data_IF_203209248889
#
_entry.id   IF_203209248889
#
_cell.length_a   1.000
_cell.length_b   1.000
_cell.length_c   1.000
_cell.angle_alpha   90.00
_cell.angle_beta   90.00
_cell.angle_gamma   90.00
#
_symmetry.space_group_name_H-M   'P 1'
#
loop_
_entity.id
_entity.type
_entity.pdbx_description
1 polymer ?
#
# COMPACT_ATOMS: atom_id res chain seq x y z
N UNK A 1 15.49 -31.28 -0.42
CA UNK A 1 14.23 -30.70 -1.46
C UNK A 1 14.31 -29.20 -1.81
N UNK A 2 14.20 -28.91 -2.50
CA UNK A 2 14.95 -27.85 -3.06
C UNK A 2 14.22 -26.28 -2.62
N UNK A 3 14.64 -25.19 -2.40
CA UNK A 3 14.17 -24.20 -2.28
C UNK A 3 13.21 -23.69 -2.89
N UNK A 4 13.50 -23.99 -4.12
CA UNK A 4 11.72 -23.31 -4.93
C UNK A 4 10.81 -24.84 -4.98
N UNK A 5 11.30 -25.72 -4.71
CA UNK A 5 10.24 -26.73 -4.79
C UNK A 5 9.12 -26.57 -3.65
N UNK A 6 9.59 -26.04 -1.94
CA UNK A 6 9.23 -25.90 -0.91
C UNK A 6 8.33 -24.36 -1.11
N UNK A 7 9.33 -23.21 -1.59
CA UNK A 7 8.37 -22.58 -2.04
C UNK A 7 6.86 -22.31 -2.63
N UNK A 8 7.13 -22.82 -3.94
CA UNK A 8 6.11 -23.57 -4.60
C UNK A 8 4.86 -24.62 -4.27
N UNK A 9 5.47 -25.20 -3.20
CA UNK A 9 4.09 -25.76 -2.81
C UNK A 9 3.70 -25.01 -1.13
N UNK A 10 4.13 -24.23 -0.45
CA UNK A 10 3.61 -23.12 0.11
C UNK A 10 2.80 -22.24 0.07
N UNK A 11 3.27 -22.00 -1.47
CA UNK A 11 2.04 -21.26 -2.31
C UNK A 11 1.02 -21.30 -3.06
N UNK A 12 1.30 -22.95 -3.00
CA UNK A 12 -0.39 -23.71 -3.40
C UNK A 12 -1.37 -23.77 -2.34
N UNK A 13 -0.04 -23.76 -1.32
CA UNK A 13 -0.74 -24.03 0.30
C UNK A 13 -1.49 -22.94 0.72
N UNK A 14 -0.80 -21.94 0.50
CA UNK A 14 -1.40 -20.22 0.32
C UNK A 14 -3.13 -20.12 -0.42
N UNK A 15 -3.02 -20.26 -1.48
CA UNK A 15 -4.17 -20.50 -2.42
C UNK A 15 -5.14 -21.36 -1.70
N UNK A 16 -5.08 -22.01 -0.89
CA UNK A 16 -6.17 -23.11 -0.63
C UNK A 16 -6.52 -22.61 0.57
N UNK A 17 -6.22 -21.45 1.05
CA UNK A 17 -6.62 -20.22 2.56
C UNK A 17 -8.16 -19.99 2.67
N UNK A 18 -8.86 -20.08 3.47
CA UNK A 18 -10.32 -19.87 3.48
C UNK A 18 -10.26 -18.49 2.90
N UNK A 19 -9.38 -17.47 2.87
CA UNK A 19 -9.36 -15.90 2.93
C UNK A 19 -8.98 -15.81 1.38
N UNK A 20 -8.19 -17.06 0.96
CA UNK A 20 -7.54 -16.44 -0.53
C UNK A 20 -9.02 -16.88 -1.61
N UNK A 21 -9.59 -18.47 -0.81
CA UNK A 21 -10.70 -18.88 -1.71
C UNK A 21 -11.94 -17.83 -1.60
N UNK A 22 -11.85 -17.20 -0.61
CA UNK A 22 -12.87 -16.07 -1.04
C UNK A 22 -12.71 -14.99 -2.07
N UNK A 23 -11.34 -14.51 -1.91
CA UNK A 23 -10.55 -13.34 -3.22
C UNK A 23 -11.02 -14.36 -4.41
N UNK A 24 -10.25 -15.76 -4.93
CA UNK A 24 -10.68 -16.21 -5.94
C UNK A 24 -11.99 -16.41 -6.45
N UNK A 25 -12.95 -16.86 -5.44
CA UNK A 25 -14.09 -17.05 -5.26
C UNK A 25 -15.16 -16.00 -5.43
N UNK A 26 -14.82 -14.33 -5.38
CA UNK A 26 -15.19 -13.26 -5.57
C UNK A 26 -14.79 -12.93 -7.26
N UNK A 27 -13.36 -13.02 -7.71
CA UNK A 27 -12.95 -12.96 -8.92
C UNK A 27 -13.80 -13.85 -10.06
N UNK A 28 -14.24 -15.32 -9.84
CA UNK A 28 -14.77 -15.94 -10.35
C UNK A 28 -16.37 -15.64 -10.46
N UNK A 29 -17.04 -15.36 -9.63
CA UNK A 29 -18.03 -15.16 -9.72
C UNK A 29 -18.18 -13.50 -10.49
N UNK A 30 -17.41 -12.64 -10.67
CA UNK A 30 -17.25 -11.45 -11.21
C UNK A 30 -16.87 -11.84 -12.98
N UNK A 31 -15.94 -12.77 -12.68
CA UNK A 31 -15.80 -13.30 -14.60
C UNK A 31 -17.19 -13.97 -15.18
N UNK A 32 -18.22 -14.70 -14.35
CA UNK A 32 -19.29 -14.99 -14.92
C UNK A 32 -20.47 -14.12 -14.86
N UNK A 33 -20.02 -12.87 -14.89
CA UNK A 33 -20.87 -11.87 -15.25
C UNK A 33 -22.05 -11.76 -14.36
N UNK A 34 -21.53 -11.79 -13.20
CA UNK A 34 -22.36 -11.76 -11.88
C UNK A 34 -22.81 -10.10 -11.62
N UNK A 35 -24.36 -10.08 -11.09
CA UNK A 35 -24.83 -9.07 -10.73
C UNK A 35 -24.43 -8.45 -9.45
N UNK A 36 -24.00 -9.91 -8.63
CA UNK A 36 -23.31 -9.52 -7.49
C UNK A 36 -22.30 -8.14 -7.02
N UNK A 37 -23.16 -7.34 -6.38
CA UNK A 37 -22.60 -6.01 -6.01
C UNK A 37 -22.83 -5.69 -4.48
N UNK A 38 -21.39 -5.50 -3.63
CA UNK A 38 -21.40 -4.74 -2.52
C UNK A 38 -21.65 -3.66 -2.61
N UNK A 39 -22.31 -2.57 -1.65
CA UNK A 39 -22.23 -1.54 -1.97
C UNK A 39 -20.97 -1.14 -1.12
N UNK A 40 -20.20 0.46 -2.01
CA UNK A 40 -18.91 0.72 -1.33
C UNK A 40 -19.29 1.02 0.18
N UNK A 41 -20.38 1.55 0.63
CA UNK A 41 -20.91 2.26 2.00
C UNK A 41 -19.93 0.59 2.93
N UNK A 42 -21.12 -0.07 2.08
CA UNK A 42 -20.45 -1.14 3.16
C UNK A 42 -18.94 -1.95 3.55
N UNK A 43 -18.41 -1.61 2.27
CA UNK A 43 -17.06 -2.25 2.08
C UNK A 43 -15.92 -1.21 3.21
N UNK A 44 -16.23 0.27 3.28
CA UNK A 44 -15.90 0.98 3.81
C UNK A 44 -16.30 0.98 5.71
N UNK A 45 -17.67 0.60 5.94
CA UNK A 45 -17.72 -0.30 7.13
C UNK A 45 -16.80 -1.09 7.56
N UNK A 46 -16.98 -2.27 6.85
CA UNK A 46 -15.76 -3.69 6.84
C UNK A 46 -14.63 -3.17 7.05
N UNK A 47 -13.99 -2.27 6.44
CA UNK A 47 -12.75 -1.50 6.45
C UNK A 47 -12.20 -1.19 7.66
N UNK A 48 -13.33 -0.26 8.50
CA UNK A 48 -13.24 0.46 9.42
C UNK A 48 -13.50 -0.78 10.41
N UNK A 49 -14.15 -1.48 10.41
CA UNK A 49 -14.19 -2.27 11.84
C UNK A 49 -12.77 -2.91 12.07
N UNK A 50 -12.07 -3.79 10.42
CA UNK A 50 -11.34 -4.74 10.46
C UNK A 50 -10.30 -3.69 10.85
N UNK A 51 -9.63 -2.33 10.41
CA UNK A 51 -8.88 -1.52 10.71
C UNK A 51 -8.81 -0.79 12.41
N UNK A 52 -9.92 -0.97 12.88
CA UNK A 52 -10.39 -0.56 14.15
C UNK A 52 -9.87 -1.53 15.27
N UNK A 53 -10.03 -3.11 14.95
CA UNK A 53 -9.86 -4.27 15.30
C UNK A 53 -8.50 -4.24 15.35
N UNK A 54 -7.45 -3.79 14.77
CA UNK A 54 -5.81 -4.22 14.44
C UNK A 54 -5.52 -3.21 15.23
N UNK A 55 -5.94 -1.94 15.35
CA UNK A 55 -5.55 -0.89 16.14
C UNK A 55 -5.75 -1.01 17.49
N UNK A 56 -6.89 -1.51 18.14
CA UNK A 56 -7.21 -2.31 19.18
C UNK A 56 -6.13 -2.96 19.89
N UNK A 57 -5.90 -4.10 18.89
CA UNK A 57 -4.70 -5.07 19.46
C UNK A 57 -3.55 -4.15 19.16
N UNK A 58 -3.54 -3.43 18.49
CA UNK A 58 -2.03 -2.61 18.55
C UNK A 58 -2.01 -1.76 19.69
N UNK A 59 -2.93 -1.24 19.87
CA UNK A 59 -2.96 0.03 21.45
C UNK A 59 -3.22 -0.98 22.73
N UNK A 60 -3.85 -1.94 22.86
CA UNK A 60 -3.41 -3.18 24.06
C UNK A 60 -1.75 -3.51 24.25
N UNK A 61 -1.45 -3.98 22.99
CA UNK A 61 0.11 -4.55 23.05
C UNK A 61 1.10 -3.91 22.91
N UNK A 62 0.67 -2.53 22.83
CA UNK A 62 1.72 -1.44 23.26
C UNK A 62 2.06 -0.80 24.98
N UNK A 63 1.25 -1.33 25.71
CA UNK A 63 0.93 -1.02 26.93
C UNK A 63 2.02 -1.96 27.40
N UNK A 64 2.39 -2.85 26.70
CA UNK A 64 3.69 -3.79 27.15
C UNK A 64 4.94 -4.10 26.56
N UNK A 65 4.73 -3.19 25.33
CA UNK A 65 6.02 -3.43 24.25
C UNK A 65 7.14 -2.51 24.26
N UNK A 66 8.07 -2.56 24.04
CA UNK A 66 9.16 -2.00 23.69
C UNK A 66 9.06 -1.26 22.17
N UNK A 67 9.09 -0.20 22.48
CA UNK A 67 8.72 1.11 21.34
C UNK A 67 9.69 0.96 20.32
N UNK A 68 11.40 0.84 21.11
CA UNK A 68 12.43 1.24 20.31
C UNK A 68 12.82 0.36 19.23
N UNK A 69 12.14 -1.07 19.45
CA UNK A 69 12.28 -2.06 18.07
C UNK A 69 11.30 -1.71 16.81
N UNK A 70 10.59 -0.52 17.08
CA UNK A 70 10.15 -0.23 16.10
C UNK A 70 10.54 1.03 14.93
N UNK A 71 11.51 0.97 15.53
CA UNK A 71 12.41 2.38 15.03
C UNK A 71 13.16 2.46 13.34
N UNK A 72 13.65 1.12 13.93
CA UNK A 72 14.40 0.42 12.50
C UNK A 72 13.40 -0.31 11.44
N UNK A 73 12.14 -0.92 11.50
CA UNK A 73 11.13 -1.34 10.25
C UNK A 73 10.75 0.38 10.64
N UNK A 74 10.31 1.10 10.67
CA UNK A 74 9.57 2.40 10.50
C UNK A 74 10.31 3.04 9.50
N UNK A 75 11.43 3.16 9.84
CA UNK A 75 12.71 3.96 9.43
C UNK A 75 13.08 3.34 7.49
N UNK A 76 13.08 1.98 7.36
CA UNK A 76 12.93 1.09 6.34
C UNK A 76 11.26 1.58 5.73
N UNK A 77 10.46 1.44 6.30
CA UNK A 77 9.11 1.59 5.76
C UNK A 77 9.27 3.06 4.83
N UNK A 78 9.89 3.72 5.57
CA UNK A 78 9.66 5.22 5.00
C UNK A 78 10.89 5.19 3.81
N UNK A 79 11.92 5.14 4.02
CA UNK A 79 13.31 4.43 3.45
C UNK A 79 12.60 3.82 1.51
N UNK A 80 11.63 3.13 1.94
CA UNK A 80 11.17 2.23 0.49
C UNK A 80 10.02 3.38 -0.04
N UNK A 81 8.97 3.70 0.93
CA UNK A 81 8.37 4.97 0.30
C UNK A 81 9.09 6.06 -1.04
N UNK A 82 9.99 6.26 0.22
CA UNK A 82 10.90 7.48 -1.31
C UNK A 82 11.52 6.73 -1.90
N UNK A 83 12.23 5.50 -1.77
CA UNK A 83 12.87 4.97 -2.86
C UNK A 83 11.53 4.45 -4.21
N UNK A 84 10.39 3.92 -3.91
CA UNK A 84 9.57 3.69 -4.95
C UNK A 84 9.27 5.06 -5.63
N UNK A 85 9.49 6.30 -5.31
CA UNK A 85 9.38 7.07 -6.03
C UNK A 85 10.53 7.54 -6.97
N UNK A 86 11.44 7.39 -6.60
CA UNK A 86 12.84 7.54 -7.17
C UNK A 86 12.68 6.36 -8.39
N UNK A 87 12.63 5.02 -8.04
CA UNK A 87 12.28 3.87 -8.80
C UNK A 87 11.34 3.96 -10.06
N UNK A 88 10.39 4.65 -10.01
CA UNK A 88 9.24 4.88 -10.94
C UNK A 88 9.69 6.31 -12.26
N UNK A 89 10.99 7.19 -11.32
CA UNK A 89 11.64 8.50 -11.64
C UNK A 89 12.94 8.29 -12.60
N UNK A 90 13.07 7.09 -12.32
CA UNK A 90 14.20 6.49 -12.99
C UNK A 90 14.07 5.13 -13.62
N UNK A 91 13.03 4.22 -13.54
CA UNK A 91 11.99 3.77 -14.94
C UNK A 91 11.38 3.87 -15.82
N UNK A 92 10.21 4.48 -15.35
CA UNK A 92 8.97 4.08 -15.73
C UNK A 92 8.91 5.56 -16.70
N UNK A 93 9.72 7.04 -16.16
CA UNK A 93 10.00 8.72 -16.72
C UNK A 93 10.89 8.34 -17.58
N UNK A 94 11.87 7.26 -18.04
CA UNK A 94 12.56 7.40 -18.96
C UNK A 94 11.88 6.43 -20.23
N UNK A 95 10.78 5.73 -20.12
CA UNK A 95 9.88 4.86 -20.73
C UNK A 95 9.31 5.81 -22.21
N UNK A 96 9.32 5.41 -23.65
CA UNK A 96 9.09 6.52 -24.51
C UNK A 96 7.13 6.69 -24.01
N UNK A 97 6.87 7.72 -24.46
CA UNK A 97 5.07 8.19 -24.20
C UNK A 97 5.30 8.44 -23.21
N UNK A 98 5.47 8.50 -21.94
CA UNK A 98 5.48 8.29 -20.31
C UNK A 98 5.93 9.76 -20.08
N UNK A 99 5.50 10.64 -19.38
CA UNK A 99 5.24 11.89 -19.07
C UNK A 99 6.46 11.97 -17.76
N UNK A 100 7.45 12.53 -17.60
CA UNK A 100 8.11 12.60 -16.12
C UNK A 100 6.75 12.75 -14.87
N UNK A 101 6.27 13.69 -14.79
CA UNK A 101 5.13 14.06 -13.96
C UNK A 101 4.04 13.21 -14.10
N UNK A 102 3.52 12.57 -14.78
CA UNK A 102 2.43 10.85 -14.84
C UNK A 102 3.78 9.76 -14.06
N UNK A 103 4.93 9.77 -14.29
CA UNK A 103 5.95 8.26 -13.88
C UNK A 103 5.98 8.81 -12.22
N UNK A 104 6.11 10.29 -11.69
CA UNK A 104 6.25 10.49 -10.14
C UNK A 104 5.01 10.48 -9.96
N UNK A 105 3.87 10.74 -10.06
CA UNK A 105 2.32 10.59 -9.87
C UNK A 105 2.65 9.00 -9.30
N UNK A 106 2.40 8.22 -10.68
CA UNK A 106 2.94 6.47 -10.55
C UNK A 106 3.54 6.13 -9.38
N UNK A 107 4.73 6.89 -9.43
CA UNK A 107 5.82 6.35 -8.30
C UNK A 107 5.31 6.58 -6.64
N UNK A 108 4.26 7.95 -6.73
CA UNK A 108 3.94 8.06 -5.09
C UNK A 108 2.96 7.39 -4.84
N UNK A 109 2.01 7.09 -5.83
CA UNK A 109 0.54 6.16 -5.25
C UNK A 109 1.24 4.72 -5.02
N UNK A 110 2.31 4.08 -6.17
CA UNK A 110 2.53 2.68 -5.54
C UNK A 110 3.50 2.67 -4.59
N UNK A 111 4.15 3.88 -4.33
CA UNK A 111 5.02 3.56 -2.98
C UNK A 111 3.95 4.31 -1.68
N UNK A 112 2.52 4.95 -2.06
CA UNK A 112 1.47 5.40 -0.84
C UNK A 112 1.09 3.94 -0.48
N UNK A 113 0.58 3.84 0.67
CA UNK A 113 0.41 2.20 0.82
C UNK A 113 -1.81 1.98 0.74
N UNK A 114 -1.97 1.03 0.58
CA UNK A 114 -3.62 0.70 0.33
C UNK A 114 -4.01 -0.24 2.02
N UNK A 115 -4.82 0.97 2.44
CA UNK A 115 -5.40 0.30 3.65
C UNK A 115 -5.90 -1.21 3.87
N UNK A 116 -6.65 -1.29 2.70
CA UNK A 116 -7.14 -2.59 2.53
C UNK A 116 -6.34 -3.89 1.79
N UNK A 117 -5.48 -3.78 1.55
CA UNK A 117 -4.23 -4.36 1.30
C UNK A 117 -3.49 -4.73 2.25
N UNK A 118 -3.21 -3.83 3.21
CA UNK A 118 -2.52 -4.12 4.22
C UNK A 118 -3.60 -4.65 5.31
N UNK A 119 -4.48 -4.54 5.60
CA UNK A 119 -5.78 -5.35 6.67
C UNK A 119 -6.00 -6.67 5.58
N UNK A 120 -6.09 -7.27 4.69
CA UNK A 120 -5.63 -8.19 4.05
C UNK A 120 -4.63 -8.75 4.10
N UNK A 121 -3.29 -8.44 4.70
CA UNK A 121 -2.22 -9.12 4.66
C UNK A 121 -2.19 -9.67 6.18
N UNK A 122 -2.83 -8.13 7.65
CA UNK A 122 -2.47 -8.50 8.96
C UNK A 122 -3.55 -10.10 8.93
N UNK A 123 -4.76 -9.56 8.28
CA UNK A 123 -5.78 -10.86 8.67
C UNK A 123 -5.66 -12.09 8.05
N UNK A 124 -4.26 -12.29 6.80
CA UNK A 124 -4.03 -13.33 6.64
C UNK A 124 -3.00 -14.03 7.69
N UNK A 125 -1.98 -13.06 7.72
CA UNK A 125 -1.31 -13.66 8.96
C UNK A 125 -1.92 -14.04 10.01
N UNK A 126 -2.74 -13.96 10.98
CA UNK A 126 -3.53 -14.16 11.74
C UNK A 126 -4.43 -15.41 11.56
N UNK A 127 -4.93 -15.59 10.39
CA UNK A 127 -5.73 -16.68 10.47
C UNK A 127 -4.63 -18.22 10.08
N UNK A 128 -3.26 -17.64 9.71
CA UNK A 128 -2.17 -18.47 9.82
C UNK A 128 -1.72 -18.81 10.60
N UNK A 129 -1.90 -18.51 12.01
CA UNK A 129 -1.08 -17.98 13.16
C UNK A 129 0.41 -17.45 13.37
N UNK A 130 0.82 -16.84 12.12
CA UNK A 130 2.34 -16.45 12.06
C UNK A 130 2.10 -14.62 12.75
N UNK A 131 2.89 -15.07 13.77
CA UNK A 131 3.20 -13.73 14.46
C UNK A 131 3.50 -12.30 13.78
N UNK A 132 3.32 -11.32 14.14
CA UNK A 132 3.57 -10.45 13.72
C UNK A 132 3.67 -9.36 15.03
N UNK A 133 4.64 -8.20 15.12
CA UNK A 133 4.25 -6.91 15.94
C UNK A 133 3.10 -6.12 16.05
N UNK A 134 2.70 -5.98 16.93
CA UNK A 134 1.24 -5.22 17.12
C UNK A 134 1.36 -4.02 16.99
N UNK A 135 2.29 -3.52 16.73
CA UNK A 135 2.42 -2.54 16.08
C UNK A 135 2.58 -2.19 14.63
N UNK A 136 2.40 -3.72 13.89
CA UNK A 136 2.84 -3.33 12.41
C UNK A 136 1.84 -2.30 11.52
N UNK A 137 1.03 -2.20 12.14
CA UNK A 137 -0.29 -0.97 11.93
C UNK A 137 0.61 0.16 11.14
N UNK A 138 1.61 0.72 12.29
CA UNK A 138 2.20 1.80 12.52
C UNK A 138 3.10 1.84 11.24
N UNK A 139 3.53 0.69 10.42
CA UNK A 139 4.27 0.90 9.60
C UNK A 139 3.71 2.19 8.59
N UNK A 140 1.96 1.96 7.96
CA UNK A 140 1.37 2.40 7.42
C UNK A 140 1.92 4.03 6.92
N UNK A 141 1.73 5.04 8.10
CA UNK A 141 1.85 6.17 7.56
C UNK A 141 3.63 6.34 7.26
N UNK A 142 4.41 5.63 7.85
CA UNK A 142 5.77 6.25 7.98
C UNK A 142 6.09 5.55 6.09
N UNK A 143 5.19 5.16 5.50
CA UNK A 143 5.70 4.82 4.37
C UNK A 143 4.42 5.55 3.37
N UNK A 144 3.62 5.95 3.77
CA UNK A 144 2.32 6.35 2.72
C UNK A 144 2.96 7.94 2.78
N UNK A 145 2.97 8.53 3.81
CA UNK A 145 3.52 10.02 3.49
C UNK A 145 4.60 9.95 3.33
N UNK A 146 5.98 9.84 3.41
CA UNK A 146 6.95 9.99 2.39
C UNK A 146 7.05 9.55 0.96
N UNK A 147 6.14 8.68 0.50
CA UNK A 147 5.83 8.29 -0.83
C UNK A 147 5.25 9.65 -1.71
N UNK A 148 4.31 9.67 -0.88
CA UNK A 148 3.12 11.06 -1.00
C UNK A 148 4.28 12.36 -1.57
N UNK A 149 4.86 12.89 -0.43
CA UNK A 149 5.45 14.15 -0.47
C UNK A 149 6.89 14.22 -1.09
N UNK A 150 7.49 12.73 -1.36
CA UNK A 150 8.42 12.79 -2.40
C UNK A 150 7.75 12.78 -3.59
N UNK A 151 7.22 11.83 -3.81
CA UNK A 151 6.15 12.43 -5.09
C UNK A 151 5.81 14.29 -5.94
N UNK A 152 5.33 14.83 -5.06
CA UNK A 152 4.82 15.89 -4.74
C UNK A 152 5.80 16.82 -5.31
N UNK A 153 7.00 16.76 -3.93
CA UNK A 153 8.17 17.64 -3.83
C UNK A 153 8.88 17.44 -5.38
N UNK A 154 9.49 16.59 -5.73
CA UNK A 154 10.19 15.54 -6.45
C UNK A 154 9.46 16.39 -8.07
N UNK A 155 7.83 16.04 -8.13
CA UNK A 155 7.13 16.80 -9.19
C UNK A 155 7.39 18.28 -9.46
N UNK A 156 7.51 18.49 -8.47
CA UNK A 156 7.33 20.07 -8.50
C UNK A 156 8.36 21.03 -8.67
N UNK A 157 9.41 20.65 -8.09
CA UNK A 157 11.05 20.54 -8.71
C UNK A 157 10.62 20.50 -10.07
N UNK A 158 11.06 19.38 -10.89
CA UNK A 158 10.96 18.71 -12.10
C UNK A 158 10.25 19.99 -12.75
N UNK A 159 9.24 20.34 -12.77
CA UNK A 159 8.09 21.47 -13.32
C UNK A 159 9.20 22.49 -13.37
N UNK A 160 9.55 22.96 -12.14
CA UNK A 160 9.87 24.58 -11.70
C UNK A 160 11.61 24.64 -12.53
N UNK A 161 11.94 23.48 -12.72
CA UNK A 161 13.59 23.21 -13.53
C UNK A 161 13.34 23.83 -15.22
N UNK A 162 11.92 22.84 -15.47
CA UNK A 162 11.52 22.87 -16.72
C UNK A 162 11.59 24.41 -17.21
N UNK A 163 10.36 24.83 -16.30
CA UNK A 163 9.68 26.27 -16.96
C UNK A 163 11.30 27.45 -16.21
N UNK A 164 12.02 26.97 -15.65
CA UNK A 164 13.40 27.70 -15.72
C UNK A 164 14.09 27.83 -16.83
N UNK A 165 14.68 26.49 -17.39
CA UNK A 165 14.86 26.41 -18.50
C UNK A 165 14.53 26.91 -19.75
N UNK A 166 13.32 27.04 -19.94
CA UNK A 166 12.35 27.04 -20.86
C UNK A 166 11.92 28.64 -20.96
N UNK A 167 12.38 29.20 -19.91
CA UNK A 167 12.38 30.92 -19.75
C UNK A 167 13.66 31.39 -19.85
N UNK A 168 14.87 30.83 -19.75
CA UNK A 168 16.07 30.80 -19.83
C UNK A 168 16.30 30.96 -22.08
N UNK A 169 16.10 29.76 -22.30
CA UNK A 169 15.68 29.95 -23.76
C UNK A 169 14.68 31.23 -24.01
N UNK A 170 13.45 31.11 -24.00
CA UNK A 170 12.75 32.38 -24.66
C UNK A 170 13.33 33.86 -23.97
N UNK A 171 14.10 33.82 -22.64
CA UNK A 171 14.89 35.45 -22.99
C UNK A 171 15.96 35.93 -23.44
N UNK A 172 16.19 35.98 -24.38
CA UNK A 172 16.46 37.25 -24.76
C UNK A 172 16.28 38.74 -25.04
N UNK A 173 14.75 38.59 -24.18
CA UNK A 173 13.80 39.72 -24.01
C UNK A 173 12.72 39.67 -22.96
N UNK A 174 13.27 40.53 -22.16
CA UNK A 174 12.95 40.55 -21.02
C UNK A 174 11.27 40.38 -20.18
N UNK A 175 11.42 39.75 -19.67
CA UNK A 175 9.82 39.04 -18.50
C UNK A 175 10.52 38.85 -17.13
N UNK A 176 9.88 40.21 -16.12
CA UNK A 176 9.58 40.24 -14.91
C UNK A 176 8.38 39.37 -14.50
N UNK A 177 8.22 38.38 -14.36
CA UNK A 177 7.09 37.70 -14.08
C UNK A 177 6.60 37.71 -12.55
N UNK A 178 6.27 37.96 -11.64
CA UNK A 178 5.90 37.63 -10.84
C UNK A 178 6.07 36.55 -9.95
N UNK A 179 7.44 36.12 -9.47
CA UNK A 179 7.71 34.74 -8.81
C UNK A 179 6.98 34.46 -7.86
N UNK A 180 5.62 33.40 -8.21
CA UNK A 180 5.04 32.39 -7.84
C UNK A 180 5.72 31.53 -6.64
N UNK A 181 6.17 31.76 -5.49
CA UNK A 181 6.75 30.87 -4.60
C UNK A 181 6.13 30.11 -4.47
N UNK A 182 5.88 28.75 -5.00
CA UNK A 182 4.86 27.44 -5.06
C UNK A 182 5.84 26.76 -4.51
N UNK A 183 6.35 26.80 -2.87
CA UNK A 183 6.83 26.19 -1.65
C UNK A 183 5.18 24.99 -1.54
N UNK A 184 5.91 23.98 -2.00
CA UNK A 184 5.23 22.81 -1.45
C UNK A 184 4.51 23.21 -0.35
N UNK A 185 3.55 23.04 0.20
CA UNK A 185 3.47 22.82 1.80
C UNK A 185 2.96 21.46 1.78
N UNK A 186 3.82 20.99 2.76
CA UNK A 186 3.92 19.60 3.46
C UNK A 186 2.85 19.07 4.95
N UNK A 187 2.83 20.19 4.81
CA UNK A 187 1.44 19.63 6.25
C UNK A 187 0.55 19.09 5.83
N UNK A 188 -0.38 20.55 4.53
CA UNK A 188 -1.69 19.39 3.99
C UNK A 188 -1.62 17.86 3.68
N UNK A 189 -0.39 17.36 3.39
CA UNK A 189 -0.32 16.44 2.63
C UNK A 189 -0.39 15.21 4.03
N UNK A 190 0.36 15.73 4.71
CA UNK A 190 0.88 14.57 6.35
C UNK A 190 -1.18 14.61 7.00
N UNK A 191 -1.44 15.75 7.23
CA UNK A 191 -3.09 15.87 7.64
C UNK A 191 -4.02 15.43 7.06
N UNK A 192 -3.74 15.41 5.27
CA UNK A 192 -4.85 14.71 4.68
C UNK A 192 -4.78 12.94 4.72
N UNK A 193 -2.92 12.72 4.36
CA UNK A 193 -3.12 11.27 4.54
C UNK A 193 -3.38 10.53 6.22
N UNK A 194 -3.37 11.69 6.93
CA UNK A 194 -3.86 10.88 8.78
C UNK A 194 -5.27 11.04 8.82
N UNK A 195 -6.38 11.74 7.91
CA UNK A 195 -7.40 11.98 8.38
C UNK A 195 -7.99 11.18 7.09
N UNK A 196 -7.44 10.05 6.49
CA UNK A 196 -7.79 8.99 5.77
C UNK A 196 -8.49 8.05 6.72
N UNK A 197 -9.56 7.60 5.73
CA UNK A 197 -10.55 6.77 6.80
C UNK A 197 -9.96 5.70 7.20
N UNK A 198 -9.01 4.85 6.51
CA UNK A 198 -8.66 3.84 7.23
C UNK A 198 -7.13 3.81 8.30
N UNK A 199 -6.15 5.28 8.27
CA UNK A 199 -5.74 5.61 9.15
C UNK A 199 -6.37 6.30 10.45
N UNK A 200 -7.19 6.66 9.93
CA UNK A 200 -7.97 7.59 11.02
C UNK A 200 -8.65 6.24 12.10
N UNK A 201 -9.44 5.53 11.20
CA UNK A 201 -9.93 4.43 11.95
C UNK A 201 -8.62 3.45 12.83
N UNK A 202 -7.64 3.32 12.68
CA UNK A 202 -6.48 2.48 13.18
C UNK A 202 -6.04 3.38 14.11
N UNK A 203 -5.86 4.46 13.98
CA UNK A 203 -5.41 5.66 14.83
C UNK A 203 -6.55 5.67 16.18
N UNK A 204 -7.91 5.86 16.05
CA UNK A 204 -8.93 5.51 16.72
C UNK A 204 -9.15 4.23 17.66
N UNK A 205 -8.73 2.84 16.89
CA UNK A 205 -8.24 1.88 17.50
C UNK A 205 -7.45 1.60 18.92
N UNK A 206 -6.08 2.35 18.13
CA UNK A 206 -4.79 2.33 18.90
C UNK A 206 -4.91 3.46 20.20
N UNK A 207 -5.51 4.62 19.91
CA UNK A 207 -5.60 5.52 21.29
C UNK A 207 -7.27 4.49 22.15
N UNK A 208 -7.89 3.79 21.74
CA UNK A 208 -8.94 3.26 22.58
C UNK A 208 -7.94 2.17 23.44
N UNK A 209 -7.15 1.23 22.61
CA UNK A 209 -6.47 0.36 23.25
C UNK A 209 -5.34 0.75 24.43
N UNK A 210 -4.86 1.76 24.60
CA UNK A 210 -3.61 2.31 24.80
C UNK A 210 -4.25 2.88 25.89
N UNK A 211 -5.68 3.78 25.70
CA UNK A 211 -6.18 4.84 26.76
C UNK A 211 -7.75 4.41 27.69
N UNK A 212 -8.19 3.07 26.53
CA UNK A 212 -9.62 2.89 27.57
C UNK A 212 -9.88 1.59 27.91
N UNK A 213 -9.04 0.69 28.37
CA UNK A 213 -9.34 -1.02 28.71
C UNK A 213 -10.34 -1.40 27.52
N UNK A 214 -9.95 -1.41 26.33
CA UNK A 214 -11.45 -1.88 25.58
C UNK A 214 -11.54 -3.43 25.25
N UNK A 215 -10.60 -4.35 26.14
CA UNK A 215 -10.99 -5.71 26.35
C UNK A 215 -12.04 -6.34 26.18
N UNK A 216 -13.00 -5.89 26.82
CA UNK A 216 -14.63 -6.25 26.79
C UNK A 216 -15.09 -6.58 25.33
N UNK A 217 -15.24 -5.24 24.83
CA UNK A 217 -15.48 -4.72 23.42
C UNK A 217 -14.80 -5.42 22.30
N UNK A 218 -13.67 -5.23 22.56
CA UNK A 218 -12.67 -6.19 21.59
C UNK A 218 -12.79 -7.47 21.72
N UNK A 219 -13.51 -8.23 22.77
CA UNK A 219 -13.22 -9.91 22.79
C UNK A 219 -14.64 -10.42 22.26
N UNK A 220 -15.95 -9.34 22.43
CA UNK A 220 -16.99 -9.83 22.62
C UNK A 220 -17.67 -9.52 21.08
N UNK A 221 -16.86 -8.30 20.32
CA UNK A 221 -17.56 -8.04 19.21
C UNK A 221 -16.35 -8.05 17.81
N UNK A 222 -15.25 -7.31 18.02
CA UNK A 222 -14.34 -7.03 17.08
C UNK A 222 -13.72 -8.36 16.91
N UNK A 223 -13.31 -9.04 17.91
CA UNK A 223 -12.46 -10.42 17.54
C UNK A 223 -13.32 -11.49 17.08
N UNK A 224 -14.56 -11.73 17.32
CA UNK A 224 -15.33 -12.95 16.76
C UNK A 224 -15.69 -12.36 15.18
N UNK A 225 -16.25 -10.85 15.04
CA UNK A 225 -16.79 -10.52 14.23
C UNK A 225 -15.75 -10.32 12.64
N UNK A 226 -13.96 -10.35 12.91
CA UNK A 226 -13.27 -9.90 12.40
C UNK A 226 -12.94 -11.17 11.38
N UNK A 227 -13.05 -12.45 11.66
CA UNK A 227 -13.32 -13.66 10.31
C UNK A 227 -14.48 -13.36 9.33
N UNK A 228 -15.62 -12.91 9.93
CA UNK A 228 -16.32 -13.00 9.03
C UNK A 228 -16.34 -11.80 8.06
N UNK A 229 -15.81 -10.51 8.83
CA UNK A 229 -15.30 -9.40 8.01
C UNK A 229 -14.79 -9.60 6.86
N UNK A 230 -13.31 -9.98 7.07
CA UNK A 230 -12.43 -10.59 6.57
C UNK A 230 -12.89 -11.72 4.67
N UNK A 231 -13.55 -12.39 5.18
CA UNK A 231 -14.20 -13.19 3.94
C UNK A 231 -15.22 -12.35 3.12
N UNK A 232 -15.61 -11.70 3.41
CA UNK A 232 -16.45 -10.45 2.74
C UNK A 232 -15.52 -9.76 2.06
N UNK A 233 -14.70 -8.98 3.17
CA UNK A 233 -13.54 -8.33 2.25
C UNK A 233 -13.25 -8.65 1.25
N UNK A 234 -12.74 -9.88 1.29
CA UNK A 234 -12.05 -11.08 -0.12
C UNK A 234 -13.21 -11.01 -1.03
N UNK A 235 -13.70 -11.04 -0.50
CA UNK A 235 -14.95 -11.59 -1.82
C UNK A 235 -14.99 -10.40 -2.69
N UNK A 236 -14.99 -9.36 -1.97
CA UNK A 236 -15.08 -7.43 -2.96
C UNK A 236 -13.87 -7.24 -3.51
N UNK A 237 -12.85 -7.17 -2.65
CA UNK A 237 -11.50 -7.29 -3.21
C UNK A 237 -10.88 -8.32 -4.74
N UNK A 238 -12.03 -9.57 -4.47
CA UNK A 238 -11.70 -10.33 -5.55
C UNK A 238 -12.75 -9.81 -7.22
N UNK A 239 -13.89 -9.50 -6.45
CA UNK A 239 -14.83 -9.26 -7.52
C UNK A 239 -14.56 -7.68 -8.50
N UNK A 240 -13.54 -6.43 -7.03
CA UNK A 240 -13.40 -5.24 -7.87
C UNK A 240 -11.74 -6.08 -8.28
N UNK A 241 -10.95 -6.58 -7.93
CA UNK A 241 -9.95 -7.05 -9.20
C UNK A 241 -10.38 -7.30 -10.60
N UNK A 242 -11.18 -8.29 -10.54
CA UNK A 242 -11.78 -8.53 -11.75
C UNK A 242 -12.31 -7.48 -12.93
N UNK A 243 -13.27 -6.66 -11.98
CA UNK A 243 -13.85 -6.15 -12.84
C UNK A 243 -12.79 -4.27 -13.01
N UNK A 244 -11.58 -4.58 -12.84
CA UNK A 244 -10.52 -3.64 -12.55
C UNK A 244 -9.65 -3.96 -14.46
N UNK A 245 -9.95 -6.04 -14.09
CA UNK A 245 -8.85 -6.03 -15.45
C UNK A 245 -9.80 -5.61 -16.63
N UNK A 246 -10.92 -5.48 -16.74
CA UNK A 246 -11.45 -4.98 -17.66
C UNK A 246 -11.19 -3.55 -18.24
N UNK A 247 -10.74 -2.39 -17.39
CA UNK A 247 -9.93 -1.24 -17.41
C UNK A 247 -8.85 -1.53 -18.36
N UNK A 248 -7.63 -2.56 -17.98
CA UNK A 248 -6.70 -2.32 -18.61
C UNK A 248 -6.37 -2.19 -20.29
N UNK A 249 -7.26 -2.26 -20.75
CA UNK A 249 -7.32 -1.96 -21.96
C UNK A 249 -7.23 -0.32 -22.51
N UNK A 250 -7.71 0.42 -21.83
CA UNK A 250 -7.57 2.22 -21.62
C UNK A 250 -5.83 2.31 -21.41
N UNK A 251 -5.33 1.89 -20.67
CA UNK A 251 -3.87 2.02 -19.89
C UNK A 251 -2.65 1.79 -20.99
N UNK A 252 -1.62 3.09 -21.12
CA UNK A 252 -0.59 3.25 -22.16
C UNK A 252 0.34 2.07 -21.96
N UNK A 253 0.83 1.02 -23.04
CA UNK A 253 1.54 -0.15 -22.26
C UNK A 253 2.65 -0.02 -21.22
N UNK A 254 3.15 0.66 -21.31
CA UNK A 254 4.11 0.76 -20.34
C UNK A 254 3.50 0.96 -18.52
N UNK A 255 2.78 1.59 -18.44
CA UNK A 255 2.12 1.88 -17.06
C UNK A 255 1.41 0.09 -16.66
N UNK A 256 1.02 -0.01 -18.01
CA UNK A 256 0.30 -1.97 -17.76
C UNK A 256 1.70 -2.68 -17.03
N UNK A 257 2.90 -2.41 -17.74
CA UNK A 257 3.90 -3.70 -17.45
C UNK A 257 4.37 -3.08 -15.97
N UNK A 258 4.53 -1.92 -15.79
CA UNK A 258 4.95 -1.75 -14.66
C UNK A 258 4.02 -1.75 -13.39
N UNK A 259 2.87 -1.93 -13.77
CA UNK A 259 2.19 -2.43 -12.60
C UNK A 259 1.65 -3.73 -12.23
N UNK A 260 2.30 -4.43 -13.28
CA UNK A 260 2.70 -5.75 -12.95
C UNK A 260 4.24 -6.04 -12.43
N UNK A 261 5.50 -5.42 -12.67
CA UNK A 261 6.22 -6.01 -12.50
C UNK A 261 6.48 -5.01 -11.09
N UNK A 262 5.98 -3.62 -10.85
CA UNK A 262 6.94 -3.13 -9.92
C UNK A 262 6.25 -3.40 -8.66
N UNK A 263 5.14 -4.37 -8.36
CA UNK A 263 4.20 -4.64 -6.92
C UNK A 263 5.87 -5.39 -6.14
N UNK A 264 5.66 -6.40 -7.38
CA UNK A 264 7.15 -7.28 -6.83
C UNK A 264 8.25 -7.07 -6.49
N UNK A 265 8.71 -6.38 -7.18
CA UNK A 265 10.18 -5.17 -7.34
C UNK A 265 9.95 -4.67 -6.16
N UNK A 266 9.14 -4.10 -5.51
CA UNK A 266 9.42 -2.92 -4.52
C UNK A 266 9.08 -3.75 -3.16
N UNK A 267 8.47 -4.62 -3.27
CA UNK A 267 7.92 -5.91 -2.29
C UNK A 267 9.49 -6.60 -2.01
N UNK A 268 9.89 -6.74 -2.50
CA UNK A 268 11.30 -7.67 -2.85
C UNK A 268 12.32 -6.87 -1.74
N UNK A 269 12.39 -5.37 -2.43
CA UNK A 269 13.44 -4.27 -1.92
C UNK A 269 13.01 -4.36 -0.12
N UNK A 270 11.35 -4.18 0.19
CA UNK A 270 10.91 -4.27 1.23
C UNK A 270 11.25 -5.39 2.30
N UNK A 271 11.13 -6.47 1.45
CA UNK A 271 11.36 -7.63 2.27
C UNK A 271 12.66 -7.95 2.55
N UNK A 272 13.83 -7.66 1.58
CA UNK A 272 15.15 -7.55 1.79
C UNK A 272 15.90 -6.68 3.44
N UNK A 273 14.97 -5.69 2.90
CA UNK A 273 15.25 -4.30 4.53
C UNK A 273 14.66 -4.81 5.63
N UNK A 274 13.37 -5.47 4.98
CA UNK A 274 12.56 -6.44 6.48
C UNK A 274 13.53 -7.78 7.00
N UNK A 275 14.22 -8.51 6.14
CA UNK A 275 14.96 -9.35 6.66
C UNK A 275 16.29 -8.84 7.51
N UNK A 276 16.77 -7.95 6.81
CA UNK A 276 18.26 -6.87 7.56
C UNK A 276 17.55 -6.33 8.84
N UNK A 277 16.39 -5.91 9.17
CA UNK A 277 15.37 -5.62 10.51
C UNK A 277 15.18 -6.87 11.44
N UNK A 278 15.01 -8.27 11.01
CA UNK A 278 15.06 -9.20 11.11
C UNK A 278 16.07 -9.36 12.00
N UNK A 279 17.46 -9.55 11.26
CA UNK A 279 18.61 -10.23 11.56
C UNK A 279 19.30 -8.84 12.56
N UNK A 280 18.79 -8.02 12.41
CA UNK A 280 19.34 -6.93 13.60
C UNK A 280 18.81 -6.43 14.79
N UNK A 281 17.63 -6.44 14.83
CA UNK A 281 16.45 -6.05 16.24
C UNK A 281 15.44 -7.31 16.36
N UNK A 282 15.44 -8.69 15.81
CA UNK A 282 14.55 -9.31 16.01
C UNK A 282 13.01 -9.19 15.76
N UNK A 283 13.12 -8.37 14.72
CA UNK A 283 11.61 -8.57 13.85
C UNK A 283 11.28 -9.37 13.25
N UNK A 284 10.41 -9.95 13.68
CA UNK A 284 9.20 -11.18 13.13
C UNK A 284 9.35 -11.27 11.68
N UNK A 285 9.30 -12.63 11.52
CA UNK A 285 8.85 -12.57 9.67
C UNK A 285 7.47 -12.10 9.20
N UNK A 286 6.57 -12.25 10.46
CA UNK A 286 5.33 -11.51 10.28
C UNK A 286 5.63 -10.15 9.72
N UNK A 287 6.06 -9.81 10.11
CA UNK A 287 6.39 -8.22 9.78
C UNK A 287 7.29 -7.74 8.74
N UNK A 288 8.30 -8.80 8.44
CA UNK A 288 8.77 -8.55 6.96
C UNK A 288 7.73 -9.11 6.19
N UNK A 289 6.81 -9.61 6.10
CA UNK A 289 5.98 -9.80 4.87
C UNK A 289 4.63 -8.66 5.27
N UNK A 290 4.44 -8.04 6.53
CA UNK A 290 3.53 -6.91 6.58
C UNK A 290 4.21 -5.80 5.64
N UNK A 291 5.53 -5.58 6.18
CA UNK A 291 6.27 -4.43 5.49
C UNK A 291 6.66 -4.26 3.51
N UNK A 292 6.90 -6.03 3.28
CA UNK A 292 6.53 -6.30 1.65
C UNK A 292 6.03 -5.97 1.48
N UNK A 293 4.51 -6.42 1.57
CA UNK A 293 3.26 -5.82 1.48
C UNK A 293 2.77 -4.67 1.21
N UNK A 294 2.65 -4.02 2.21
CA UNK A 294 2.23 -2.70 2.08
C UNK A 294 3.74 -1.98 0.96
N UNK A 295 4.51 -2.60 0.18
CA UNK A 295 5.30 -1.95 -0.69
C UNK A 295 5.18 -2.17 -1.67
N UNK A 296 4.53 -3.44 -1.94
CA UNK A 296 3.98 -4.38 -3.38
C UNK A 296 2.72 -3.34 -3.58
N UNK A 297 1.84 -2.89 -2.29
CA UNK A 297 0.91 -1.95 -2.42
C UNK A 297 0.74 -0.89 -3.30
N UNK A 298 -0.34 -0.35 -3.76
CA UNK A 298 -0.75 1.32 -4.22
C UNK A 298 -2.17 1.46 -3.45
N UNK A 299 -2.19 3.00 -3.15
CA UNK A 299 -2.97 3.49 -2.38
C UNK A 299 -4.36 4.19 -3.58
N UNK A 300 -5.41 3.68 -2.73
CA UNK A 300 -6.55 3.59 -3.76
C UNK A 300 -7.44 4.42 -3.21
N UNK A 301 -6.96 5.03 -2.49
CA UNK A 301 -7.93 6.06 -1.30
C UNK A 301 -7.62 7.37 -0.72
N UNK A 302 -6.56 7.74 -0.64
CA UNK A 302 -6.02 8.86 0.04
C UNK A 302 -4.83 9.39 -1.08
N UNK A 303 -4.04 8.66 -1.76
CA UNK A 303 -2.87 8.84 -3.09
C UNK A 303 -3.63 9.94 -4.08
N UNK A 304 -5.02 9.07 -4.54
CA UNK A 304 -5.53 9.92 -5.65
C UNK A 304 -5.63 11.77 -5.54
N UNK A 305 -6.32 11.65 -4.32
CA UNK A 305 -6.88 13.21 -4.18
C UNK A 305 -5.38 13.92 -3.61
N UNK A 306 -4.90 13.22 -2.84
CA UNK A 306 -3.76 13.89 -2.95
C UNK A 306 -2.28 14.58 -3.71
N UNK A 307 -2.24 13.56 -4.89
CA UNK A 307 -1.76 13.73 -5.89
C UNK A 307 -2.62 14.30 -7.24
N UNK A 308 -3.52 14.33 -7.41
CA UNK A 308 -4.42 15.20 -8.22
C UNK A 308 -4.55 16.76 -7.62
N UNK A 309 -4.27 16.39 -6.07
CA UNK A 309 -3.92 18.09 -5.41
C UNK A 309 -2.27 19.01 -5.84
N UNK A 310 -1.56 17.85 -5.59
CA UNK A 310 0.06 18.58 -5.36
C UNK A 310 0.30 18.23 -6.61
N UNK A 311 0.30 17.80 -7.97
CA UNK A 311 0.68 17.63 -9.17
C UNK A 311 -0.23 17.74 -10.21
N UNK A 312 -1.05 18.91 -10.45
CA UNK A 312 -2.73 18.97 -11.13
C UNK A 312 -2.14 18.65 -12.50
N UNK A 313 -0.64 18.53 -12.89
CA UNK A 313 -0.51 18.76 -14.32
C UNK A 313 -0.12 17.19 -15.28
N UNK A 314 0.12 16.12 -13.68
CA UNK A 314 -0.60 14.27 -13.99
C UNK A 314 -1.67 14.10 -14.71
N UNK A 315 -1.48 13.20 -15.57
CA UNK A 315 -3.03 12.39 -16.05
C UNK A 315 -3.10 11.36 -15.21
N UNK A 316 -4.84 12.37 -14.74
CA UNK A 316 -5.29 11.14 -13.35
C UNK A 316 -6.00 9.65 -13.97
N UNK A 317 -5.64 9.55 -15.06
CA UNK A 317 -6.25 8.30 -15.56
C UNK A 317 -5.15 7.55 -16.46
N UNK A 318 -4.12 7.85 -16.23
CA UNK A 318 -2.74 6.96 -16.36
C UNK A 318 -1.93 6.72 -14.95
N UNK A 319 -2.18 7.34 -13.97
CA UNK A 319 -1.53 7.13 -12.89
C UNK A 319 -2.45 6.01 -11.92
N UNK A 320 -3.89 6.51 -11.64
CA UNK A 320 -4.58 6.12 -11.02
C UNK A 320 -5.59 4.93 -11.43
N UNK A 321 -5.33 4.68 -13.12
CA UNK A 321 -5.69 3.14 -13.63
C UNK A 321 -4.95 2.49 -13.75
N UNK A 322 -3.30 2.87 -13.34
CA UNK A 322 -2.37 1.58 -13.58
C UNK A 322 -2.28 1.11 -11.89
N UNK A 323 -2.59 2.13 -10.71
CA UNK A 323 -2.65 0.73 -9.29
C UNK A 323 -3.90 0.52 -9.35
N UNK A 324 -4.91 1.29 -9.34
CA UNK A 324 -6.63 0.65 -9.30
C UNK A 324 -6.51 -0.88 -9.95
N UNK A 325 -6.37 -0.48 -11.51
CA UNK A 325 -6.61 -1.39 -12.21
C UNK A 325 -6.07 -2.85 -12.52
N UNK A 326 -4.55 -2.56 -11.97
CA UNK A 326 -3.75 -3.51 -12.08
C UNK A 326 -2.81 -3.72 -10.99
N UNK A 327 -2.41 -2.89 -10.32
CA UNK A 327 -1.58 -2.85 -9.12
C UNK A 327 -1.94 -3.57 -8.14
N UNK A 328 -3.43 -3.02 -7.53
CA UNK A 328 -4.33 -3.34 -6.67
C UNK A 328 -4.32 -5.08 -6.73
N UNK A 329 -4.60 -5.32 -8.21
CA UNK A 329 -5.33 -6.88 -8.11
C UNK A 329 -3.97 -7.64 -7.76
N UNK A 330 -2.93 -7.04 -8.67
CA UNK A 330 -1.56 -7.97 -8.27
C UNK A 330 -1.30 -7.84 -6.92
N UNK A 331 -1.30 -7.20 -6.42
CA UNK A 331 -0.85 -7.08 -4.96
C UNK A 331 -1.64 -7.74 -4.13
N UNK A 332 -2.67 -7.86 -4.27
CA UNK A 332 -3.76 -8.76 -3.34
C UNK A 332 -3.67 -10.20 -3.77
N UNK A 333 -3.97 -10.55 -5.56
CA UNK A 333 -4.14 -12.02 -5.56
C UNK A 333 -2.68 -12.78 -5.39
N UNK A 334 -1.35 -11.62 -5.84
CA UNK A 334 -0.33 -12.34 -5.83
C UNK A 334 0.56 -12.12 -5.04
N UNK A 335 1.14 -10.66 -4.84
CA UNK A 335 1.99 -10.42 -4.06
C UNK A 335 1.87 -10.87 -2.25
N UNK A 336 0.78 -10.82 -1.81
CA UNK A 336 0.47 -11.61 -0.69
C UNK A 336 0.99 -12.81 -0.25
N UNK A 337 0.29 -13.74 -1.54
CA UNK A 337 0.96 -15.01 -0.94
C UNK A 337 2.21 -15.68 -1.34
N UNK A 338 2.72 -14.67 -2.22
CA UNK A 338 3.88 -14.39 -2.64
C UNK A 338 5.28 -14.31 -1.65
N UNK A 339 4.87 -13.15 -1.05
CA UNK A 339 5.24 -13.19 0.45
C UNK A 339 5.51 -13.96 1.50
N UNK A 340 4.11 -14.05 1.76
CA UNK A 340 3.88 -14.81 2.96
C UNK A 340 4.57 -16.73 2.26
N UNK A 341 4.35 -17.60 1.54
CA UNK A 341 5.11 -18.40 1.18
C UNK A 341 6.82 -17.77 1.00
N UNK A 342 7.73 -17.14 1.03
CA UNK A 342 8.96 -16.50 0.60
C UNK A 342 9.28 -16.60 1.93
N UNK A 343 8.60 -15.72 2.96
CA UNK A 343 8.78 -16.26 5.01
C UNK A 343 8.93 -17.61 5.13
N UNK A 344 7.80 -18.11 5.10
CA UNK A 344 7.42 -19.26 5.58
C UNK A 344 8.46 -20.30 4.76
N UNK A 345 8.99 -20.13 3.48
CA UNK A 345 10.47 -20.98 3.08
C UNK A 345 11.63 -20.77 3.97
N UNK A 346 11.69 -19.30 4.35
CA UNK A 346 13.30 -19.31 4.76
C UNK A 346 12.98 -18.96 6.62
N UNK A 347 11.96 -19.20 7.00
CA UNK A 347 11.58 -19.37 8.49
C UNK A 347 11.24 -20.54 8.72
N UNK A 348 11.27 -21.87 7.63
CA UNK A 348 11.26 -23.03 8.03
C UNK A 348 13.07 -23.88 8.36
N UNK A 349 13.70 -22.75 8.74
CA UNK A 349 15.34 -23.19 8.35
C UNK A 349 16.23 -23.37 9.84
#
# INVERSE_FOLDING_TARGET
MDLLSNFLMDFVKQLQSPTLSFLIGGMLIAAFGSQLQIPESIVKIIVFMLLTKIGLTGGIAIRNSNLTEMILPAAFSALVGILIVFIARFTLAKLPKVRTVDALATGGLFGAVSGSTMAAALTLLEEQNINYEAWAGALYPFMDIPALVTAIVVANLYLNHKKRREAEYASKQEFFGEQQDNRVKIWPIVKESLQGPALSAMLLGLALGLFANPESVYKGFYDPAFRGLLSILMLVMGMEAWSRLGELRKVAHWYVVYSIVAPFVHGLIAFGLGMVAHYATGFSLGGVVVLAVIAASSSDISGPPTLRAGIPSANPSAYIGASTAIGTPIAIGFCIPFFLGLAQTLGAQ
#
